data_IF_546832595903
#
_entry.id   IF_546832595903
#
_cell.length_a   1.000
_cell.length_b   1.000
_cell.length_c   1.000
_cell.angle_alpha   90.00
_cell.angle_beta   90.00
_cell.angle_gamma   90.00
#
_symmetry.space_group_name_H-M   'P 1'
#
loop_
_entity.id
_entity.type
_entity.pdbx_description
1 polymer ?
#
# COMPACT_ATOMS: atom_id res chain seq x y z
N UNK A 1 75.43 -46.31 -37.98
CA UNK A 1 75.41 -47.16 -36.61
C UNK A 1 73.80 -47.29 -35.83
N UNK A 2 73.16 -48.01 -35.38
CA UNK A 2 72.17 -48.75 -35.78
C UNK A 2 71.07 -47.84 -34.19
N UNK A 3 69.65 -47.70 -34.31
CA UNK A 3 68.55 -47.19 -33.74
C UNK A 3 68.54 -48.34 -32.20
N UNK A 4 67.11 -48.34 -31.74
CA UNK A 4 66.38 -47.46 -30.95
C UNK A 4 65.80 -47.61 -29.57
N UNK A 5 64.88 -46.22 -29.32
CA UNK A 5 63.94 -46.79 -28.34
C UNK A 5 62.98 -45.97 -28.42
N UNK A 6 61.63 -46.20 -28.48
CA UNK A 6 60.15 -45.39 -28.14
C UNK A 6 59.89 -44.91 -27.43
N UNK A 7 58.90 -43.83 -27.43
CA UNK A 7 57.25 -43.43 -26.96
C UNK A 7 57.94 -42.65 -25.52
N UNK A 8 56.54 -42.25 -24.72
CA UNK A 8 55.31 -41.48 -25.45
C UNK A 8 55.28 -40.24 -24.92
N UNK A 9 54.22 -39.70 -25.93
CA UNK A 9 53.22 -38.22 -25.68
C UNK A 9 52.93 -38.21 -24.32
N UNK A 10 52.71 -37.18 -23.78
CA UNK A 10 51.77 -36.66 -23.23
C UNK A 10 51.29 -35.16 -23.01
N UNK A 11 49.81 -35.08 -22.95
CA UNK A 11 49.28 -34.04 -23.66
C UNK A 11 49.36 -32.90 -22.39
N UNK A 12 49.69 -31.81 -22.39
CA UNK A 12 49.87 -31.26 -21.78
C UNK A 12 48.38 -30.51 -21.02
N UNK A 13 48.22 -30.46 -19.57
CA UNK A 13 47.26 -29.81 -19.29
C UNK A 13 46.48 -28.68 -19.70
N UNK A 14 45.06 -29.16 -20.43
CA UNK A 14 44.54 -27.33 -20.27
C UNK A 14 44.11 -27.15 -18.65
N UNK A 15 44.73 -26.01 -18.57
CA UNK A 15 44.63 -25.75 -16.94
C UNK A 15 43.04 -25.17 -16.92
N UNK A 16 42.14 -26.23 -16.16
CA UNK A 16 41.00 -26.15 -16.23
C UNK A 16 40.59 -24.77 -14.81
N UNK A 17 40.15 -24.11 -15.54
CA UNK A 17 39.38 -22.96 -14.79
C UNK A 17 38.33 -23.11 -13.87
N UNK A 18 38.79 -23.01 -12.79
CA UNK A 18 37.47 -23.70 -11.70
C UNK A 18 36.46 -22.29 -11.63
N UNK A 19 36.48 -22.03 -12.36
CA UNK A 19 34.81 -21.06 -13.05
C UNK A 19 33.75 -21.74 -12.83
N UNK A 20 32.91 -22.56 -13.09
CA UNK A 20 32.06 -22.97 -13.76
C UNK A 20 31.17 -23.25 -12.56
N UNK A 21 30.74 -23.21 -11.05
CA UNK A 21 30.02 -23.37 -10.06
C UNK A 21 29.38 -22.38 -10.02
N UNK A 22 30.21 -20.87 -10.07
CA UNK A 22 29.88 -19.72 -9.57
C UNK A 22 29.37 -18.73 -10.73
N UNK A 23 29.39 -19.55 -12.37
CA UNK A 23 28.86 -18.99 -13.17
C UNK A 23 27.60 -19.34 -13.57
N UNK A 24 27.17 -20.82 -12.93
CA UNK A 24 26.34 -21.40 -13.37
C UNK A 24 25.20 -20.90 -12.60
N UNK A 25 25.46 -20.50 -10.50
CA UNK A 25 24.01 -20.01 -9.77
C UNK A 25 24.37 -18.77 -10.24
N UNK A 26 25.32 -18.03 -10.60
CA UNK A 26 24.64 -16.38 -11.19
C UNK A 26 23.90 -16.26 -12.26
N UNK A 27 23.95 -17.96 -13.18
CA UNK A 27 23.11 -17.58 -14.25
C UNK A 27 21.44 -18.14 -13.69
N UNK A 28 21.27 -19.09 -12.54
CA UNK A 28 20.65 -19.43 -12.01
C UNK A 28 19.65 -18.34 -11.00
N UNK A 29 20.26 -17.61 -10.37
CA UNK A 29 19.94 -16.37 -10.00
C UNK A 29 19.38 -15.27 -10.78
N UNK A 30 19.88 -15.06 -12.02
CA UNK A 30 19.46 -14.00 -13.22
C UNK A 30 17.91 -14.59 -13.47
N UNK A 31 17.97 -15.89 -13.79
CA UNK A 31 16.96 -16.80 -14.56
C UNK A 31 15.19 -16.34 -13.20
N UNK A 32 15.86 -16.59 -11.85
CA UNK A 32 14.93 -16.52 -10.90
C UNK A 32 14.62 -15.08 -10.81
N UNK A 33 15.31 -13.91 -10.79
CA UNK A 33 15.10 -12.61 -10.93
C UNK A 33 14.03 -12.55 -12.27
N UNK A 34 14.54 -12.88 -13.35
CA UNK A 34 13.78 -12.63 -14.72
C UNK A 34 12.02 -13.36 -14.67
N UNK A 35 12.18 -14.38 -13.24
CA UNK A 35 10.85 -15.04 -13.24
C UNK A 35 10.16 -14.11 -12.50
N UNK A 36 10.29 -13.95 -11.07
CA UNK A 36 10.38 -12.72 -10.55
C UNK A 36 9.54 -11.15 -11.22
N UNK A 37 10.52 -10.75 -12.17
CA UNK A 37 10.09 -9.78 -12.68
C UNK A 37 8.83 -9.92 -13.28
N UNK A 38 8.57 -11.20 -14.01
CA UNK A 38 7.41 -11.44 -14.93
C UNK A 38 6.07 -11.32 -13.86
N UNK A 39 6.35 -12.25 -12.68
CA UNK A 39 4.98 -12.35 -12.22
C UNK A 39 4.88 -10.99 -11.35
N UNK A 40 5.56 -10.36 -10.87
CA UNK A 40 5.15 -8.90 -10.53
C UNK A 40 4.67 -7.78 -11.15
N UNK A 41 5.14 -8.25 -12.45
CA UNK A 41 4.22 -7.11 -13.66
C UNK A 41 2.68 -8.00 -14.01
N UNK A 42 2.84 -9.46 -13.63
CA UNK A 42 1.27 -10.01 -14.23
C UNK A 42 0.29 -9.48 -12.79
N UNK A 43 0.67 -9.73 -11.67
CA UNK A 43 0.29 -9.10 -10.61
C UNK A 43 -0.12 -7.43 -10.63
N UNK A 44 0.53 -7.03 -11.30
CA UNK A 44 0.52 -5.46 -11.41
C UNK A 44 -0.63 -5.33 -11.96
N UNK A 45 -0.75 -5.86 -13.54
CA UNK A 45 -1.84 -5.80 -14.43
C UNK A 45 -3.27 -6.35 -13.83
N UNK A 46 -2.83 -7.18 -13.34
CA UNK A 46 -4.67 -7.60 -12.19
C UNK A 46 -4.68 -6.68 -11.30
N UNK A 47 -3.99 -5.60 -9.90
CA UNK A 47 -3.99 -5.25 -9.47
C UNK A 47 -5.03 -3.93 -10.21
N UNK A 48 -4.27 -3.35 -11.79
CA UNK A 48 -5.13 -2.42 -12.39
C UNK A 48 -6.29 -2.62 -12.69
N UNK A 49 -6.83 -4.29 -13.26
CA UNK A 49 -7.81 -4.61 -13.63
C UNK A 49 -8.90 -4.83 -12.08
N UNK A 50 -8.54 -4.49 -11.10
CA UNK A 50 -9.23 -4.58 -9.63
C UNK A 50 -9.72 -3.31 -9.65
N UNK A 51 -8.87 -2.27 -10.30
CA UNK A 51 -8.83 -0.42 -10.01
C UNK A 51 -10.57 -0.23 -10.76
N UNK A 52 -10.51 -0.38 -11.70
CA UNK A 52 -11.65 -0.50 -12.78
C UNK A 52 -12.73 -0.80 -11.79
N UNK A 53 -13.45 -1.36 -11.78
CA UNK A 53 -14.56 -2.16 -10.89
C UNK A 53 -14.90 -1.19 -9.62
N UNK A 54 -13.92 -1.04 -8.77
CA UNK A 54 -13.33 -0.48 -7.36
C UNK A 54 -14.08 1.63 -7.88
N UNK A 55 -13.32 1.97 -9.04
CA UNK A 55 -13.58 3.49 -9.26
C UNK A 55 -14.92 3.40 -9.57
N UNK A 56 -15.92 2.23 -10.50
CA UNK A 56 -17.47 2.73 -10.70
C UNK A 56 -18.01 2.51 -9.59
N UNK A 57 -17.54 1.57 -8.44
CA UNK A 57 -17.85 1.48 -7.05
C UNK A 57 -18.45 2.86 -6.53
N UNK A 58 -17.21 3.80 -6.42
CA UNK A 58 -16.71 4.93 -5.94
C UNK A 58 -17.44 5.96 -6.68
N UNK A 59 -17.80 5.98 -8.06
CA UNK A 59 -18.71 7.31 -8.76
C UNK A 59 -20.34 6.67 -8.58
N UNK A 60 -20.35 5.25 -8.26
CA UNK A 60 -21.92 5.36 -7.77
C UNK A 60 -22.35 5.33 -6.39
N UNK A 61 -20.96 5.47 -5.78
CA UNK A 61 -21.26 6.03 -4.12
C UNK A 61 -21.41 7.54 -4.24
N UNK A 62 -20.79 8.23 -5.00
CA UNK A 62 -20.65 9.78 -5.16
C UNK A 62 -21.62 9.88 -5.54
N UNK A 63 -22.60 9.66 -6.47
CA UNK A 63 -24.10 10.22 -7.15
C UNK A 63 -24.96 9.74 -5.76
N UNK A 64 -24.60 8.47 -5.11
CA UNK A 64 -25.67 8.48 -4.01
C UNK A 64 -25.61 9.55 -2.98
N UNK A 65 -24.28 9.49 -2.46
CA UNK A 65 -23.85 10.73 -1.82
C UNK A 65 -24.38 12.34 -2.04
N UNK A 66 -24.43 12.25 -3.63
CA UNK A 66 -25.20 13.54 -4.10
C UNK A 66 -26.78 13.78 -3.34
N UNK A 67 -27.43 12.74 -3.81
CA UNK A 67 -28.71 12.29 -3.66
C UNK A 67 -29.39 12.45 -1.89
N UNK A 68 -28.34 12.25 -1.24
CA UNK A 68 -28.44 11.88 0.37
C UNK A 68 -28.09 13.56 0.59
N UNK A 69 -27.36 14.14 -0.02
CA UNK A 69 -27.08 15.76 -0.09
C UNK A 69 -28.44 17.05 -0.15
N UNK A 70 -29.03 16.56 -1.15
CA UNK A 70 -30.30 17.27 -1.32
C UNK A 70 -31.54 16.69 -0.95
N UNK A 71 -31.34 15.00 -0.18
CA UNK A 71 -32.61 14.76 0.60
C UNK A 71 -32.23 16.11 2.22
N UNK A 72 -31.01 15.75 3.30
CA UNK A 72 -30.85 16.77 4.08
C UNK A 72 -31.17 18.07 3.86
N UNK A 73 -30.81 18.84 2.74
CA UNK A 73 -31.04 20.37 2.19
C UNK A 73 -32.30 20.58 1.63
N UNK A 74 -33.26 19.38 1.95
CA UNK A 74 -34.87 19.48 1.46
C UNK A 74 -35.65 19.27 2.85
N UNK A 75 -35.20 18.76 3.75
CA UNK A 75 -35.67 17.87 5.59
C UNK A 75 -34.87 18.60 6.06
N UNK A 76 -33.72 19.66 6.09
CA UNK A 76 -32.95 19.99 7.32
C UNK A 76 -32.77 21.16 7.51
N UNK A 77 -32.81 22.00 9.01
CA UNK A 77 -32.21 23.54 8.84
C UNK A 77 -30.63 23.64 8.16
N UNK A 78 -31.21 24.88 7.43
CA UNK A 78 -29.20 25.43 6.98
C UNK A 78 -28.35 24.89 7.87
N UNK A 79 -28.19 24.98 9.05
CA UNK A 79 -27.36 24.89 9.76
C UNK A 79 -27.03 23.34 10.26
N UNK A 80 -27.54 22.50 10.05
CA UNK A 80 -28.17 21.11 9.97
C UNK A 80 -26.75 20.24 8.34
N UNK A 81 -27.64 21.28 7.37
CA UNK A 81 -26.78 20.69 6.09
C UNK A 81 -25.04 21.36 6.27
N UNK A 82 -24.63 22.34 6.51
CA UNK A 82 -23.27 22.83 6.96
C UNK A 82 -22.92 21.52 7.94
N UNK A 83 -23.24 21.10 9.00
CA UNK A 83 -22.69 19.99 9.65
C UNK A 83 -22.55 18.60 8.82
N UNK A 84 -23.63 18.07 8.39
CA UNK A 84 -23.36 17.22 7.52
C UNK A 84 -22.23 17.32 6.72
N UNK A 85 -22.51 18.32 5.89
CA UNK A 85 -21.52 18.20 4.91
C UNK A 85 -19.87 18.32 5.50
N UNK A 86 -19.95 19.63 6.46
CA UNK A 86 -18.35 19.58 7.21
C UNK A 86 -18.33 17.96 7.92
N UNK A 87 -18.97 16.93 8.15
CA UNK A 87 -18.75 15.44 8.50
C UNK A 87 -18.42 15.07 6.94
N UNK A 88 -19.20 14.67 6.25
CA UNK A 88 -18.78 13.64 5.07
C UNK A 88 -17.36 14.44 4.41
N UNK A 89 -17.12 15.80 4.46
CA UNK A 89 -15.69 15.98 3.89
C UNK A 89 -14.59 15.18 5.17
N UNK A 90 -15.11 15.69 6.35
CA UNK A 90 -13.89 14.97 7.38
C UNK A 90 -13.83 13.75 7.10
N UNK A 91 -15.15 12.95 7.07
CA UNK A 91 -14.33 11.50 7.05
C UNK A 91 -13.11 10.46 6.01
N UNK A 92 -13.41 11.46 4.87
CA UNK A 92 -12.83 11.25 4.22
C UNK A 92 -11.05 11.43 4.09
N UNK A 93 -10.92 12.72 4.92
CA UNK A 93 -9.14 13.57 5.76
C UNK A 93 -9.18 12.64 6.10
N UNK A 94 -9.93 12.15 7.43
CA UNK A 94 -9.55 11.53 8.45
C UNK A 94 -8.84 10.04 8.42
N UNK A 95 -9.75 9.46 7.37
CA UNK A 95 -9.70 8.26 7.16
C UNK A 95 -8.76 8.42 6.63
N UNK A 96 -8.47 9.07 5.59
CA UNK A 96 -6.63 8.73 4.62
C UNK A 96 -6.04 9.06 5.57
N UNK A 97 -5.43 10.16 6.09
CA UNK A 97 -4.70 10.31 7.17
C UNK A 97 -4.56 9.39 8.14
N UNK A 98 -5.12 8.63 8.85
CA UNK A 98 -4.93 7.14 9.69
C UNK A 98 -4.20 5.70 8.67
N UNK A 99 -5.13 6.08 7.48
CA UNK A 99 -4.37 5.10 6.53
C UNK A 99 -3.09 5.39 6.35
N UNK A 100 -3.14 6.47 5.62
CA UNK A 100 -1.36 7.02 5.26
C UNK A 100 -0.55 6.73 6.36
N UNK A 101 -0.52 7.47 7.94
CA UNK A 101 -0.27 7.15 9.18
C UNK A 101 0.47 5.68 9.76
N UNK A 102 -0.39 5.04 9.71
CA UNK A 102 -0.71 3.03 9.10
C UNK A 102 0.27 2.74 8.58
N UNK A 103 0.40 2.77 7.38
CA UNK A 103 1.46 2.51 6.36
C UNK A 103 2.55 3.10 6.24
N UNK A 104 2.59 4.28 6.56
CA UNK A 104 4.39 4.78 6.97
C UNK A 104 4.74 4.09 8.18
N UNK A 105 4.22 3.64 9.20
CA UNK A 105 4.44 3.12 10.22
C UNK A 105 4.61 2.22 10.38
N UNK A 106 3.93 1.44 9.28
CA UNK A 106 4.61 -0.07 9.47
C UNK A 106 5.66 -0.45 8.13
N UNK A 107 5.54 0.77 7.55
CA UNK A 107 7.51 0.30 6.90
C UNK A 107 8.35 0.51 7.65
N UNK A 108 8.15 2.06 8.38
CA UNK A 108 9.36 2.40 9.72
C UNK A 108 9.48 1.19 10.53
N UNK A 109 8.47 0.66 11.15
CA UNK A 109 9.18 -0.91 11.67
C UNK A 109 9.41 -1.76 11.32
N UNK A 110 9.12 -2.04 9.83
CA UNK A 110 9.73 -3.12 8.89
C UNK A 110 11.14 -2.64 8.83
N UNK A 111 11.55 -1.43 8.89
CA UNK A 111 13.29 -1.06 8.34
C UNK A 111 14.00 -1.12 10.20
N UNK A 112 13.21 -1.25 11.04
CA UNK A 112 14.12 -1.13 12.20
C UNK A 112 13.81 -2.88 12.80
N UNK A 113 13.03 -3.72 12.37
CA UNK A 113 13.00 -5.26 12.42
C UNK A 113 14.45 -5.58 11.52
N UNK A 114 14.64 -4.74 10.76
CA UNK A 114 15.83 -5.43 9.85
C UNK A 114 17.74 -4.57 10.55
N UNK A 115 17.46 -3.62 11.34
CA UNK A 115 18.40 -3.00 11.78
C UNK A 115 19.34 -3.91 12.86
N UNK A 116 20.31 -3.72 12.98
CA UNK A 116 21.30 -5.03 13.86
C UNK A 116 23.09 -4.22 14.00
N UNK A 117 24.08 -4.90 14.66
CA UNK A 117 24.68 -4.29 15.22
C UNK A 117 26.11 -4.07 13.85
N UNK A 118 25.86 -4.12 12.72
CA UNK A 118 26.62 -3.61 11.43
C UNK A 118 25.70 -2.08 11.20
N UNK A 119 24.64 -1.87 11.48
CA UNK A 119 23.61 -0.93 11.16
C UNK A 119 24.23 0.66 11.75
N UNK A 120 24.56 1.63 10.94
CA UNK A 120 25.31 2.98 11.87
C UNK A 120 24.51 3.66 12.90
N UNK A 121 25.20 4.08 13.62
CA UNK A 121 24.26 4.38 14.94
C UNK A 121 23.56 5.89 14.48
N UNK A 122 23.97 6.56 13.66
CA UNK A 122 23.16 7.82 13.20
C UNK A 122 21.62 7.45 12.15
N UNK A 123 22.11 6.05 11.46
CA UNK A 123 20.82 5.73 10.58
C UNK A 123 19.63 5.08 12.42
N UNK A 124 20.61 4.11 12.89
CA UNK A 124 19.61 3.35 13.55
C UNK A 124 18.99 4.57 14.92
N UNK A 125 19.58 5.53 15.19
CA UNK A 125 18.72 6.66 15.82
C UNK A 125 17.30 7.36 14.94
N UNK A 126 18.17 7.70 13.77
CA UNK A 126 16.93 8.42 12.90
C UNK A 126 15.82 7.57 13.16
N UNK A 127 15.90 6.34 12.72
CA UNK A 127 14.69 5.26 12.47
C UNK A 127 14.09 5.36 13.71
N UNK A 128 14.81 5.67 14.93
CA UNK A 128 13.85 5.30 16.49
C UNK A 128 13.29 6.45 16.69
N UNK A 129 13.76 8.19 16.00
CA UNK A 129 13.09 9.04 16.06
C UNK A 129 11.56 9.19 14.95
N UNK A 130 12.05 8.86 14.11
CA UNK A 130 10.88 8.76 12.94
C UNK A 130 9.75 8.07 13.66
N UNK A 131 9.99 6.45 14.21
CA UNK A 131 8.96 5.63 14.71
C UNK A 131 8.07 6.13 16.08
N UNK A 132 9.06 7.73 16.85
CA UNK A 132 8.58 7.86 17.92
C UNK A 132 7.62 9.07 17.11
N UNK A 133 8.23 10.08 16.61
CA UNK A 133 6.99 11.02 15.90
C UNK A 133 5.82 10.23 15.00
N UNK A 134 6.01 9.12 14.45
CA UNK A 134 4.68 8.59 13.58
C UNK A 134 4.02 8.21 14.67
N UNK A 135 4.81 7.79 15.96
CA UNK A 135 3.62 6.96 16.64
C UNK A 135 2.36 7.78 17.70
N UNK A 136 3.22 9.16 17.94
CA UNK A 136 2.28 10.47 18.41
C UNK A 136 1.63 11.03 17.25
N UNK A 137 1.71 10.91 16.44
CA UNK A 137 0.91 11.32 14.82
C UNK A 137 0.05 10.52 14.91
N UNK A 138 0.17 9.31 14.87
CA UNK A 138 -1.23 8.10 14.94
C UNK A 138 -2.33 8.11 16.19
N UNK A 139 -1.72 8.70 17.59
CA UNK A 139 -2.49 8.78 18.33
C UNK A 139 -3.21 10.26 18.17
N UNK A 140 -2.81 11.27 17.50
CA UNK A 140 -3.14 12.43 17.38
C UNK A 140 -4.61 12.37 16.24
N UNK A 141 -4.03 11.33 15.73
CA UNK A 141 -4.88 11.29 14.21
C UNK A 141 -6.49 10.44 15.27
N UNK A 142 -6.02 9.61 16.12
CA UNK A 142 -6.81 8.66 16.90
C UNK A 142 -7.96 9.73 17.40
N UNK A 143 -7.71 10.89 18.17
CA UNK A 143 -8.22 11.82 18.50
C UNK A 143 -8.91 12.46 17.20
N UNK A 144 -8.69 12.43 16.32
CA UNK A 144 -9.22 12.99 14.76
C UNK A 144 -10.66 12.10 14.94
N UNK A 145 -10.66 10.75 14.84
CA UNK A 145 -11.67 10.19 14.84
C UNK A 145 -12.93 10.00 15.65
N UNK A 146 -12.08 10.40 17.11
CA UNK A 146 -12.78 10.41 18.00
C UNK A 146 -13.91 10.97 18.02
N UNK A 147 -13.50 12.71 17.44
CA UNK A 147 -14.07 14.09 17.34
C UNK A 147 -15.02 13.85 15.95
N UNK A 148 -14.50 12.83 14.86
CA UNK A 148 -15.26 12.43 14.04
C UNK A 148 -16.77 11.91 14.15
N UNK A 149 -16.33 10.82 14.88
CA UNK A 149 -17.26 9.62 15.66
C UNK A 149 -18.72 10.81 16.50
N UNK A 150 -18.18 11.59 17.20
CA UNK A 150 -18.73 12.52 18.16
C UNK A 150 -20.38 13.43 16.96
N UNK A 151 -19.37 13.76 15.96
CA UNK A 151 -19.82 14.41 14.79
C UNK A 151 -20.62 13.82 14.22
N UNK A 152 -20.62 12.31 13.43
CA UNK A 152 -21.63 11.74 12.55
C UNK A 152 -22.48 11.28 13.76
N UNK A 153 -22.45 10.90 15.34
CA UNK A 153 -23.48 10.97 16.33
C UNK A 153 -24.51 12.10 15.74
N UNK A 154 -23.72 13.14 16.32
CA UNK A 154 -24.67 14.50 15.85
C UNK A 154 -25.71 14.62 14.79
N UNK A 155 -24.87 14.53 13.48
CA UNK A 155 -25.58 14.28 12.38
C UNK A 155 -26.80 13.54 12.19
N UNK A 156 -26.23 12.22 12.91
CA UNK A 156 -27.37 11.06 13.33
C UNK A 156 -28.19 11.48 14.07
N UNK A 157 -28.60 12.07 14.98
CA UNK A 157 -29.39 12.50 16.22
C UNK A 157 -30.16 13.33 15.19
N UNK A 158 -29.54 14.41 14.75
CA UNK A 158 -30.77 15.26 13.84
C UNK A 158 -31.55 14.78 12.55
N UNK A 159 -30.50 14.06 11.79
CA UNK A 159 -31.12 13.40 10.71
C UNK A 159 -32.30 12.42 11.05
N UNK A 160 -32.19 11.54 12.15
CA UNK A 160 -33.55 10.96 12.83
C UNK A 160 -34.74 11.34 13.43
N UNK A 161 -34.76 12.70 13.33
CA UNK A 161 -35.70 13.67 13.78
C UNK A 161 -36.43 14.21 11.72
N UNK A 162 -36.08 14.20 11.22
CA UNK A 162 -36.47 15.00 10.03
C UNK A 162 -36.00 13.64 9.13
N UNK A 163 -36.16 12.21 8.77
CA UNK A 163 -35.64 11.55 7.83
C UNK A 163 -36.49 10.05 8.37
N UNK A 164 -37.09 9.41 7.19
CA UNK A 164 -37.88 8.02 7.92
C UNK A 164 -37.04 7.58 8.01
N UNK A 165 -37.40 6.05 9.06
CA UNK A 165 -36.55 4.87 8.91
C UNK A 165 -35.57 4.39 8.22
N UNK A 166 -36.51 3.87 6.73
CA UNK A 166 -35.47 3.58 5.65
C UNK A 166 -34.63 4.80 5.23
N UNK A 167 -34.72 6.01 4.94
CA UNK A 167 -33.99 7.24 4.73
C UNK A 167 -32.47 6.55 5.80
N UNK A 168 -33.17 7.18 6.81
CA UNK A 168 -31.91 7.20 7.89
C UNK A 168 -30.88 5.75 7.65
N UNK A 169 -31.49 4.80 7.57
CA UNK A 169 -30.69 3.54 7.73
C UNK A 169 -29.91 3.37 6.40
N UNK A 170 -30.53 4.33 5.10
CA UNK A 170 -29.29 4.39 4.10
C UNK A 170 -28.85 5.47 3.70
N UNK A 171 -28.63 6.08 4.80
CA UNK A 171 -27.59 7.16 5.20
C UNK A 171 -26.25 6.60 5.87
N UNK A 172 -26.58 5.57 7.15
CA UNK A 172 -25.54 4.72 7.63
C UNK A 172 -25.20 4.03 7.07
N UNK A 173 -25.86 3.27 6.27
CA UNK A 173 -24.80 2.29 5.03
C UNK A 173 -24.12 3.36 4.19
N UNK A 174 -24.73 4.61 3.57
CA UNK A 174 -23.86 5.46 3.21
C UNK A 174 -22.84 5.78 3.50
N UNK A 175 -22.70 5.93 4.91
CA UNK A 175 -21.07 6.23 5.48
C UNK A 175 -20.26 5.15 5.95
N UNK A 176 -20.72 4.09 6.30
CA UNK A 176 -20.20 2.62 6.32
C UNK A 176 -19.22 2.40 5.20
N UNK A 177 -20.29 2.43 3.69
CA UNK A 177 -19.40 2.03 2.83
C UNK A 177 -18.70 3.13 2.16
N UNK A 178 -18.76 4.34 2.66
CA UNK A 178 -17.87 5.37 2.29
C UNK A 178 -16.25 4.86 2.53
N UNK A 179 -16.39 5.01 4.23
CA UNK A 179 -15.40 4.38 4.94
C UNK A 179 -14.11 2.99 4.20
N UNK A 180 -15.33 1.85 3.77
CA UNK A 180 -15.16 0.86 3.12
C UNK A 180 -14.37 0.97 1.81
N UNK A 181 -15.07 1.93 0.87
CA UNK A 181 -14.40 2.21 -0.25
C UNK A 181 -13.06 2.87 -0.14
N UNK A 182 -12.53 3.64 0.50
CA UNK A 182 -11.46 4.58 1.36
C UNK A 182 -10.12 3.33 1.18
N UNK A 183 -10.52 2.60 2.59
CA UNK A 183 -9.80 1.38 2.39
C UNK A 183 -9.68 0.75 1.44
N UNK A 184 -10.32 0.36 0.47
CA UNK A 184 -9.98 -0.61 -0.49
C UNK A 184 -8.88 0.29 -1.17
N UNK A 185 -9.60 1.34 -1.53
CA UNK A 185 -9.01 2.27 -2.85
C UNK A 185 -7.01 2.52 -1.89
N UNK A 186 -6.88 2.77 -1.02
CA UNK A 186 -5.87 2.60 -0.26
C UNK A 186 -4.75 1.55 -0.04
N UNK A 187 -5.55 0.61 -0.36
CA UNK A 187 -4.98 -0.85 -0.14
C UNK A 187 -4.64 -1.18 -1.37
N UNK A 188 -5.28 -1.14 -2.30
CA UNK A 188 -5.05 -1.33 -4.05
C UNK A 188 -3.45 0.06 -4.70
N UNK A 189 -3.56 0.74 -3.76
CA UNK A 189 -2.84 2.35 -4.31
C UNK A 189 -1.19 1.53 -3.72
N UNK A 190 -1.38 1.44 -2.62
CA UNK A 190 0.16 0.83 -1.69
C UNK A 190 0.56 -0.74 -2.17
N UNK A 191 -0.33 -1.44 -2.36
CA UNK A 191 -0.10 -2.56 -3.42
C UNK A 191 0.73 -2.37 -4.80
N UNK A 192 0.26 -1.85 -5.35
CA UNK A 192 0.56 -1.11 -7.01
C UNK A 192 1.64 -0.39 -6.54
N UNK A 193 2.12 0.80 -5.58
CA UNK A 193 3.28 1.20 -5.61
C UNK A 193 4.52 0.50 -4.66
N UNK A 194 3.85 -0.61 -4.16
CA UNK A 194 5.19 -1.80 -3.39
C UNK A 194 5.26 -2.77 -5.23
N UNK A 195 4.62 -3.43 -5.53
CA UNK A 195 5.09 -3.63 -6.81
C UNK A 195 5.98 -2.89 -7.72
N UNK A 196 5.12 -1.75 -7.84
CA UNK A 196 6.34 -0.94 -8.85
C UNK A 196 7.97 -0.58 -8.43
N UNK A 197 7.75 -0.22 -6.90
CA UNK A 197 9.14 -0.36 -6.17
C UNK A 197 9.96 -1.53 -6.30
N UNK A 198 9.08 -2.58 -6.20
CA UNK A 198 10.13 -4.11 -6.44
C UNK A 198 10.65 -4.36 -7.64
N UNK A 199 9.47 -4.18 -8.50
CA UNK A 199 10.01 -3.89 -10.09
C UNK A 199 11.59 -3.63 -10.36
N UNK A 200 11.33 -2.19 -10.18
CA UNK A 200 12.11 -0.58 -10.52
C UNK A 200 13.54 -1.81 -9.79
N UNK A 201 13.79 -2.08 -8.36
CA UNK A 201 14.55 -2.25 -7.96
C UNK A 201 15.46 -3.47 -8.43
N UNK A 202 14.33 -5.06 -8.78
CA UNK A 202 14.69 -6.06 -9.79
C UNK A 202 15.15 -5.37 -10.87
N UNK A 203 14.87 -4.83 -11.76
CA UNK A 203 15.67 -4.26 -13.23
C UNK A 203 16.58 -3.70 -12.94
N UNK A 204 16.52 -2.75 -11.89
CA UNK A 204 17.99 -2.23 -11.65
C UNK A 204 19.24 -3.50 -11.69
N UNK A 205 18.83 -4.37 -10.74
CA UNK A 205 19.34 -4.86 -10.81
C UNK A 205 19.75 -6.29 -11.88
N UNK A 206 19.19 -6.23 -12.82
CA UNK A 206 19.26 -6.90 -13.76
C UNK A 206 19.65 -6.27 -14.67
N UNK A 207 20.20 -5.00 -14.93
CA UNK A 207 20.46 -4.07 -16.03
C UNK A 207 19.63 -4.33 -17.32
N UNK A 208 18.28 -3.99 -16.81
CA UNK A 208 17.16 -4.13 -17.96
C UNK A 208 16.67 -2.95 -17.77
#
# INVERSE_FOLDING_TARGET
MPKPLTKPLSPSPIHLRPELPNLRSKADIAETKRLLVSHIEEHLRSLEEMRVPLQAEIERHAAHGAALELLVREHCLPVELERYSLFIGDLERVVNLLLCLSARLARVQNALSTVDQHTDAEEKQSLDSRHRLLCKQREDAKDLKVNLDRRENVVSTFLSRQLSAEQLQDYRRFVQTKASLLIRQKDLEEKQRLGEEQLEALSSSLNL
#
